data_IF_496199985830
#
_entry.id   IF_496199985830
#
_cell.length_a   1.000
_cell.length_b   1.000
_cell.length_c   1.000
_cell.angle_alpha   90.00
_cell.angle_beta   90.00
_cell.angle_gamma   90.00
#
_symmetry.space_group_name_H-M   'P 1'
#
loop_
_entity.id
_entity.type
_entity.pdbx_description
1 polymer ?
#
# COMPACT_ATOMS: atom_id res chain seq x y z
N UNK A 1 19.10 -8.77 1.50
CA UNK A 1 19.12 -8.85 0.30
C UNK A 1 19.58 -10.23 -0.17
N UNK A 2 18.86 -10.37 -1.15
CA UNK A 2 19.97 -11.85 -1.96
C UNK A 2 20.43 -11.45 -3.54
N UNK A 3 20.31 -10.68 -3.66
CA UNK A 3 20.66 -9.69 -4.91
C UNK A 3 21.42 -8.25 -4.26
N UNK A 4 22.40 -8.17 -4.98
CA UNK A 4 22.64 -6.66 -4.96
C UNK A 4 22.04 -5.34 -5.11
N UNK A 5 21.32 -5.81 -6.13
CA UNK A 5 20.27 -4.53 -6.91
C UNK A 5 18.96 -4.33 -6.04
N UNK A 6 18.43 -5.20 -5.04
CA UNK A 6 17.97 -5.25 -3.51
C UNK A 6 18.40 -4.72 -2.54
N UNK A 7 19.70 -4.47 -2.32
CA UNK A 7 20.47 -3.84 -1.32
C UNK A 7 20.77 -2.47 -1.75
N UNK A 8 21.16 -2.14 -2.93
CA UNK A 8 21.11 -1.01 -3.75
C UNK A 8 19.94 0.05 -3.52
N UNK A 9 19.02 -0.75 -4.20
CA UNK A 9 17.68 0.04 -4.13
C UNK A 9 16.92 0.21 -2.33
N UNK A 10 17.44 -0.44 -1.38
CA UNK A 10 16.80 -0.29 -0.18
C UNK A 10 18.09 0.71 0.63
N UNK A 11 19.05 0.55 0.30
CA UNK A 11 20.24 1.78 0.61
C UNK A 11 19.80 3.39 -0.15
N UNK A 12 19.31 3.34 -1.47
CA UNK A 12 18.86 4.22 -1.65
C UNK A 12 17.44 4.95 -0.85
N UNK A 13 16.49 3.83 0.15
CA UNK A 13 15.38 4.22 0.75
C UNK A 13 16.05 4.78 1.99
N UNK A 14 17.33 4.32 2.11
CA UNK A 14 18.07 5.58 3.78
C UNK A 14 18.50 6.58 3.52
N UNK A 15 18.86 6.88 2.17
CA UNK A 15 19.63 8.23 2.22
C UNK A 15 19.14 9.15 0.54
N UNK A 16 17.81 8.26 -0.02
CA UNK A 16 17.69 8.89 -1.44
C UNK A 16 17.05 9.98 -1.55
N UNK A 17 16.45 10.78 -2.40
CA UNK A 17 15.54 11.78 -2.58
C UNK A 17 14.56 11.09 -2.79
N UNK A 18 13.78 12.20 -2.47
CA UNK A 18 11.95 11.82 -2.77
C UNK A 18 11.55 12.42 -3.77
N UNK A 19 11.83 12.15 -5.30
CA UNK A 19 11.58 13.52 -6.41
C UNK A 19 10.28 13.49 -6.41
N UNK A 20 9.40 12.60 -6.29
CA UNK A 20 7.80 12.72 -6.65
C UNK A 20 7.38 13.41 -5.87
N UNK A 21 7.22 14.59 -5.94
CA UNK A 21 6.43 15.66 -4.69
C UNK A 21 4.61 15.45 -5.25
N UNK A 22 3.40 15.51 -4.23
CA UNK A 22 2.78 16.02 -4.25
C UNK A 22 2.66 17.19 -3.82
N UNK A 23 1.56 17.97 -5.17
CA UNK A 23 1.30 18.91 -5.92
C UNK A 23 0.71 19.90 -4.37
N UNK A 24 -0.70 18.80 -4.34
CA UNK A 24 -1.50 19.37 -3.09
C UNK A 24 -1.19 19.56 -2.10
N UNK A 25 -0.22 18.56 -1.49
CA UNK A 25 0.18 18.56 -0.07
C UNK A 25 1.70 18.97 0.26
N UNK A 26 2.23 18.68 -0.43
CA UNK A 26 4.05 18.77 -0.63
C UNK A 26 4.29 17.45 -0.19
N UNK A 27 3.34 16.31 0.14
CA UNK A 27 4.32 15.24 0.58
C UNK A 27 4.97 14.65 -0.58
N UNK A 28 6.42 14.08 -0.10
CA UNK A 28 7.70 13.97 -0.79
C UNK A 28 7.28 12.30 -0.87
N UNK A 29 7.47 11.17 -2.58
CA UNK A 29 7.11 9.78 -1.99
C UNK A 29 8.63 9.50 -3.12
N UNK A 30 9.39 8.37 -2.48
CA UNK A 30 10.47 7.71 -3.69
C UNK A 30 9.81 7.01 -4.85
N UNK A 31 8.90 6.41 -5.20
CA UNK A 31 8.49 6.47 -6.35
C UNK A 31 6.67 6.77 -7.47
N UNK A 32 7.32 7.31 -8.26
CA UNK A 32 5.87 7.63 -8.76
C UNK A 32 4.26 6.78 -8.73
N UNK A 33 4.81 5.85 -9.15
CA UNK A 33 3.33 4.27 -8.47
C UNK A 33 2.53 5.05 -7.25
N UNK A 34 3.43 5.53 -6.00
CA UNK A 34 3.38 5.69 -4.51
C UNK A 34 2.95 6.88 -4.36
N UNK A 35 3.35 8.18 -5.43
CA UNK A 35 2.63 9.28 -5.29
C UNK A 35 1.08 9.18 -6.30
N UNK A 36 0.91 8.59 -7.36
CA UNK A 36 0.00 8.44 -7.87
C UNK A 36 -0.71 8.05 -6.98
N UNK A 37 -1.19 6.82 -6.29
CA UNK A 37 -1.94 6.23 -5.37
C UNK A 37 -2.34 7.57 -4.21
N UNK A 38 -1.00 8.09 -4.07
CA UNK A 38 -1.53 8.81 -2.86
C UNK A 38 -2.13 9.91 -3.28
N UNK A 39 -2.25 10.16 -4.76
CA UNK A 39 -3.28 11.75 -5.07
C UNK A 39 -4.80 11.14 -5.09
N UNK A 40 -5.02 10.00 -4.66
CA UNK A 40 -6.35 9.35 -4.85
C UNK A 40 -7.13 9.88 -3.49
N UNK A 41 -6.45 10.36 -2.59
CA UNK A 41 -6.19 10.67 -1.16
C UNK A 41 -7.38 12.28 -1.42
N UNK A 42 -6.59 13.03 -1.92
CA UNK A 42 -6.86 14.24 -2.30
C UNK A 42 -7.96 14.32 -3.62
N UNK A 43 -8.63 13.20 -4.72
CA UNK A 43 -9.69 13.31 -5.73
C UNK A 43 -10.54 12.69 -4.54
N UNK A 44 -10.13 11.86 -4.21
CA UNK A 44 -11.61 10.89 -3.49
C UNK A 44 -11.63 9.41 -4.35
N UNK A 45 -11.07 9.24 -4.99
CA UNK A 45 -10.85 7.96 -6.11
C UNK A 45 -10.96 6.95 -5.38
N UNK A 46 -11.98 5.77 -5.49
CA UNK A 46 -11.81 4.93 -5.17
C UNK A 46 -11.63 3.36 -5.97
N UNK A 47 -10.94 3.27 -7.15
CA UNK A 47 -11.66 2.72 -7.95
C UNK A 47 -11.61 1.09 -7.68
N UNK A 48 -10.83 0.65 -6.43
CA UNK A 48 -11.14 -0.97 -5.86
C UNK A 48 -12.13 -1.31 -4.95
N UNK A 49 -13.48 -1.54 -5.30
CA UNK A 49 -14.76 -1.86 -5.28
C UNK A 49 -14.71 -3.79 -4.45
N UNK A 50 -14.91 -3.88 -3.10
CA UNK A 50 -15.72 -5.18 -3.06
C UNK A 50 -16.68 -5.67 -3.76
N UNK A 51 -16.33 -6.92 -3.96
CA UNK A 51 -17.52 -7.67 -4.31
C UNK A 51 -18.34 -8.00 -3.26
N UNK A 52 -18.71 -8.06 -2.18
CA UNK A 52 -18.95 -8.51 -1.14
C UNK A 52 -20.24 -7.54 -0.33
N UNK A 53 -19.34 -6.27 -0.49
CA UNK A 53 -20.18 -5.36 -0.51
C UNK A 53 -20.12 -4.13 -1.24
N UNK A 54 -21.19 -3.28 -0.96
CA UNK A 54 -20.90 -1.38 -1.67
C UNK A 54 -19.52 -0.28 -1.19
N UNK A 55 -18.63 -1.39 -0.43
CA UNK A 55 -17.57 -0.23 -0.13
C UNK A 55 -16.30 -0.41 -0.98
N UNK A 56 -16.01 0.93 -1.46
CA UNK A 56 -14.70 1.01 -2.54
C UNK A 56 -13.81 1.39 -1.65
N UNK A 57 -12.03 0.77 -2.35
CA UNK A 57 -10.97 1.36 -1.59
C UNK A 57 -10.23 2.36 -2.77
N UNK A 58 -8.97 3.01 -2.12
CA UNK A 58 -7.83 3.68 -2.70
C UNK A 58 -6.91 2.74 -3.46
N UNK A 59 -6.98 1.54 -2.34
CA UNK A 59 -5.60 0.59 -3.10
C UNK A 59 -6.13 -0.68 -2.99
N UNK A 60 -5.33 -1.42 -4.12
CA UNK A 60 -5.79 -3.12 -4.01
C UNK A 60 -5.44 -3.53 -2.41
N UNK A 61 -4.43 -4.07 -1.90
CA UNK A 61 -4.09 -4.13 -1.08
C UNK A 61 -5.05 -3.85 0.59
N UNK A 62 -5.90 -2.97 0.05
CA UNK A 62 -6.52 -2.42 1.34
C UNK A 62 -8.05 -3.07 0.74
N UNK A 63 -8.17 -3.19 -0.02
CA UNK A 63 -9.24 -4.29 -0.58
C UNK A 63 -9.53 -5.42 -0.09
N UNK A 64 -8.33 -6.27 -0.48
CA UNK A 64 -7.99 -7.77 0.03
C UNK A 64 -7.30 -7.60 1.58
N UNK A 65 -7.37 -6.97 2.42
CA UNK A 65 -7.30 -6.89 3.28
C UNK A 65 -9.14 -6.68 4.16
N UNK A 66 -9.50 -5.98 3.91
CA UNK A 66 -11.15 -5.96 3.58
C UNK A 66 -11.64 -7.07 3.58
N UNK A 67 -11.61 -7.90 2.44
CA UNK A 67 -12.30 -9.13 1.95
C UNK A 67 -12.10 -9.91 3.33
N UNK A 68 -11.35 -10.12 3.61
CA UNK A 68 -10.93 -10.88 4.93
C UNK A 68 -11.62 -11.02 6.28
N UNK A 69 -12.99 -10.00 5.75
CA UNK A 69 -13.88 -9.73 6.88
C UNK A 69 -14.83 -10.90 6.59
N UNK A 70 -14.96 -11.09 5.21
CA UNK A 70 -15.73 -11.45 4.76
C UNK A 70 -15.62 -12.97 4.39
N UNK A 71 -14.80 -13.48 4.38
CA UNK A 71 -14.13 -14.78 4.18
C UNK A 71 -13.87 -15.22 5.43
N UNK A 72 -13.94 -14.26 6.86
CA UNK A 72 -13.10 -14.91 7.77
C UNK A 72 -11.88 -15.39 8.03
N UNK A 73 -10.84 -15.32 6.87
CA UNK A 73 -9.67 -15.71 6.73
C UNK A 73 -8.62 -14.70 7.31
N UNK A 74 -7.67 -15.83 8.15
CA UNK A 74 -6.63 -15.63 9.79
C UNK A 74 -6.25 -15.94 8.97
N UNK A 75 -5.02 -15.60 7.93
CA UNK A 75 -3.40 -16.07 7.91
C UNK A 75 -2.56 -16.18 8.66
N UNK A 76 -2.79 -14.95 9.54
CA UNK A 76 -1.42 -15.08 11.00
C UNK A 76 -2.18 -16.14 11.89
N UNK A 77 -1.30 -16.98 12.07
CA UNK A 77 -1.58 -17.37 14.03
C UNK A 77 -0.55 -17.45 14.54
N UNK A 78 -1.26 -17.28 15.92
CA UNK A 78 0.22 -17.27 16.66
C UNK A 78 0.80 -18.60 17.25
N UNK A 79 2.19 -18.61 17.43
CA UNK A 79 3.05 -20.22 17.12
C UNK A 79 2.63 -20.45 18.46
N UNK A 80 2.52 -19.73 19.52
CA UNK A 80 2.35 -20.01 21.18
C UNK A 80 1.03 -20.23 21.11
N UNK A 81 0.17 -19.84 21.11
CA UNK A 81 -1.48 -20.52 20.52
C UNK A 81 -2.12 -20.46 19.49
N UNK A 82 -2.98 -21.43 19.68
CA UNK A 82 -3.89 -21.58 18.39
C UNK A 82 -4.49 -20.27 17.82
N UNK A 83 -4.31 -19.80 18.82
CA UNK A 83 -5.45 -18.18 18.14
C UNK A 83 -4.72 -17.14 17.27
#
# INVERSE_FOLDING_TARGET
FTVLSGLLIHQKSHVGPRPYVCSDCGKAFRENTTLRRHQRIHTGEKPYQCSYCEKSFRASSTLIIHQRIHTGEKPYKCTKCAK
#
